data_IF_002496800637
#
_entry.id   IF_002496800637
#
_cell.length_a   1.000
_cell.length_b   1.000
_cell.length_c   1.000
_cell.angle_alpha   90.00
_cell.angle_beta   90.00
_cell.angle_gamma   90.00
#
_symmetry.space_group_name_H-M   'P 1'
#
loop_
_entity.id
_entity.type
_entity.pdbx_description
1 polymer ?
#
# COMPACT_ATOMS: atom_id res chain seq x y z
N UNK A 1 14.07 26.24 14.33
CA UNK A 1 13.55 24.46 14.47
C UNK A 1 12.41 24.14 14.09
N UNK A 2 11.01 24.95 14.65
CA UNK A 2 9.64 25.09 14.24
C UNK A 2 9.49 25.56 12.28
N UNK A 3 9.95 26.06 12.09
CA UNK A 3 10.27 26.64 10.84
C UNK A 3 10.43 25.28 9.71
N UNK A 4 11.70 25.18 10.52
CA UNK A 4 12.15 24.07 8.88
C UNK A 4 11.75 22.68 9.03
N UNK A 5 10.68 22.22 9.89
CA UNK A 5 9.87 21.06 10.43
C UNK A 5 8.80 21.31 9.75
N UNK A 6 8.27 22.62 9.37
CA UNK A 6 6.80 22.70 8.69
C UNK A 6 7.11 23.20 7.04
N UNK A 7 8.00 23.50 6.77
CA UNK A 7 8.59 23.44 5.20
C UNK A 7 8.71 22.14 4.97
N UNK A 8 9.68 21.35 5.93
CA UNK A 8 9.86 20.15 4.93
C UNK A 8 8.40 18.91 5.12
N UNK A 9 7.57 19.26 5.70
CA UNK A 9 5.88 18.74 5.94
C UNK A 9 5.64 19.29 4.79
N UNK A 10 5.41 20.59 4.51
CA UNK A 10 5.02 21.04 3.23
C UNK A 10 5.36 20.50 2.15
N UNK A 11 6.37 20.47 2.28
CA UNK A 11 7.18 19.87 0.77
C UNK A 11 6.98 18.34 0.42
N UNK A 12 6.92 17.59 1.46
CA UNK A 12 6.41 16.09 1.96
C UNK A 12 5.36 16.28 1.15
N UNK A 13 4.43 16.46 2.01
CA UNK A 13 2.63 16.79 1.51
C UNK A 13 2.68 16.96 0.16
N UNK A 14 2.93 17.91 -0.48
CA UNK A 14 3.24 18.10 -2.10
C UNK A 14 3.83 17.47 -3.21
N UNK A 15 4.93 16.93 -2.58
CA UNK A 15 5.39 15.72 -3.45
C UNK A 15 4.66 14.28 -3.12
N UNK A 16 4.38 13.88 -2.03
CA UNK A 16 3.08 12.33 -2.20
C UNK A 16 2.12 13.18 -2.94
N UNK A 17 1.44 14.25 -2.96
CA UNK A 17 -0.11 14.93 -3.81
C UNK A 17 0.84 14.65 -5.43
N UNK A 18 1.65 14.82 -6.09
CA UNK A 18 2.39 15.03 -7.04
C UNK A 18 2.87 13.41 -7.40
N UNK A 19 2.91 12.97 -6.75
CA UNK A 19 3.15 11.42 -6.98
C UNK A 19 1.64 10.81 -7.45
N UNK A 20 0.93 10.74 -6.36
CA UNK A 20 -0.15 10.34 -5.86
C UNK A 20 -1.29 10.60 -7.53
N UNK A 21 -0.85 12.03 -7.50
CA UNK A 21 -1.72 12.41 -9.44
C UNK A 21 -1.48 12.04 -10.34
N UNK A 22 0.27 11.78 -10.11
CA UNK A 22 0.93 10.83 -11.43
C UNK A 22 0.35 9.50 -12.28
N UNK A 23 -0.44 9.06 -11.24
CA UNK A 23 -0.77 8.11 -11.05
C UNK A 23 0.70 6.81 -12.27
N UNK A 24 1.46 7.00 -11.29
CA UNK A 24 2.86 6.22 -11.76
C UNK A 24 3.26 5.90 -10.40
N UNK A 25 2.17 6.22 -9.08
CA UNK A 25 2.64 5.62 -8.00
C UNK A 25 2.21 4.19 -7.75
N UNK A 26 2.92 3.37 -6.87
CA UNK A 26 2.82 2.02 -6.08
C UNK A 26 2.53 2.31 -4.62
N UNK A 27 1.24 1.47 -4.20
CA UNK A 27 0.52 1.95 -2.89
C UNK A 27 0.81 0.44 -2.04
N UNK A 28 1.94 0.14 -1.19
CA UNK A 28 1.89 -0.86 -0.18
C UNK A 28 0.91 -0.39 1.54
N UNK A 29 0.55 -1.53 2.06
CA UNK A 29 -0.13 -1.31 2.91
C UNK A 29 0.31 -2.29 3.80
N UNK A 30 0.93 -2.22 5.38
CA UNK A 30 0.99 -3.09 6.15
C UNK A 30 0.21 -3.02 7.65
N UNK A 31 -0.52 -3.56 7.84
CA UNK A 31 -1.30 -3.66 9.23
C UNK A 31 -0.19 -4.26 10.34
N UNK A 32 0.20 -3.78 11.31
CA UNK A 32 0.40 -4.09 13.15
C UNK A 32 0.17 -3.74 13.73
N UNK A 33 0.16 -4.77 14.83
CA UNK A 33 -0.41 -4.72 16.12
C UNK A 33 1.30 -3.90 16.93
N UNK A 34 0.66 -2.75 17.97
CA UNK A 34 1.51 -2.52 18.98
C UNK A 34 0.96 -2.68 19.93
N UNK A 35 1.53 -3.08 21.03
CA UNK A 35 1.63 -3.56 22.77
C UNK A 35 1.92 -2.09 23.17
N UNK A 36 1.20 -0.79 23.63
CA UNK A 36 1.73 0.11 24.13
C UNK A 36 1.55 0.65 25.36
N UNK A 37 2.29 -0.29 26.05
CA UNK A 37 2.51 -0.60 27.85
C UNK A 37 2.34 0.81 28.21
N UNK A 38 1.43 1.36 29.08
CA UNK A 38 1.43 2.24 29.70
C UNK A 38 2.62 2.48 31.09
N UNK A 39 2.73 3.39 31.45
CA UNK A 39 3.81 3.89 32.19
C UNK A 39 3.77 3.87 33.49
N UNK A 40 2.66 4.10 33.63
CA UNK A 40 1.46 4.08 35.26
C UNK A 40 1.34 2.99 35.39
N UNK A 41 1.42 1.54 36.04
CA UNK A 41 0.57 0.69 36.64
C UNK A 41 -0.66 1.00 37.68
N UNK A 42 -1.60 1.37 37.09
CA UNK A 42 -2.93 1.56 37.36
C UNK A 42 -3.74 0.34 37.73
N UNK A 43 -4.03 -0.18 39.15
CA UNK A 43 -4.42 -1.12 39.56
C UNK A 43 -6.17 -1.73 38.86
N UNK A 44 -6.84 -0.76 38.32
CA UNK A 44 -8.13 -0.45 37.88
C UNK A 44 -9.06 -1.01 36.49
N UNK A 45 -7.56 -1.02 35.49
CA UNK A 45 -8.21 -0.80 34.10
C UNK A 45 -7.68 -2.15 33.69
N UNK A 46 -8.57 -2.89 32.93
CA UNK A 46 -8.03 -3.75 31.68
C UNK A 46 -7.29 -2.86 30.83
N UNK A 47 -5.82 -2.61 30.51
CA UNK A 47 -5.81 -1.49 29.92
C UNK A 47 -5.71 -2.34 28.57
N UNK A 48 -6.36 -1.93 27.34
CA UNK A 48 -6.65 -2.01 25.90
C UNK A 48 -5.18 -0.95 25.52
N UNK A 49 -4.03 -1.88 25.73
CA UNK A 49 -2.82 -1.78 25.41
C UNK A 49 -2.61 -2.03 24.12
N UNK A 50 -2.93 -2.95 23.32
CA UNK A 50 -3.05 -3.46 22.29
C UNK A 50 -3.89 -2.47 20.71
N UNK A 51 -2.84 -1.87 20.24
CA UNK A 51 -3.06 -0.92 19.18
C UNK A 51 -3.31 -1.59 18.06
N UNK A 52 -4.33 -1.77 16.87
CA UNK A 52 -4.28 -1.82 15.54
C UNK A 52 -4.22 -1.06 14.96
N UNK A 53 -2.81 -0.91 13.83
CA UNK A 53 -2.47 0.03 13.06
C UNK A 53 -2.19 -0.23 11.69
N UNK A 54 -2.01 0.99 10.88
CA UNK A 54 -1.97 0.50 9.37
C UNK A 54 -1.44 1.12 8.90
N UNK A 55 0.20 1.00 8.16
CA UNK A 55 0.73 1.94 8.03
C UNK A 55 0.60 1.75 6.08
N UNK A 56 1.05 3.48 5.37
CA UNK A 56 0.92 3.10 4.27
C UNK A 56 2.24 3.47 3.80
N UNK A 57 2.82 2.86 2.75
CA UNK A 57 4.34 3.73 1.78
C UNK A 57 3.77 4.22 0.23
N UNK A 58 4.12 5.29 -0.25
CA UNK A 58 3.46 5.39 -1.13
C UNK A 58 5.15 5.65 -1.75
N UNK A 59 5.24 4.85 -3.42
CA UNK A 59 6.78 5.23 -4.10
C UNK A 59 6.33 5.35 -5.49
N UNK A 60 7.36 6.21 -6.51
CA UNK A 60 6.95 5.71 -7.78
C UNK A 60 7.98 4.68 -8.36
N UNK A 61 6.77 3.92 -9.65
CA UNK A 61 7.16 3.50 -10.11
C UNK A 61 8.05 3.38 -11.55
N UNK A 62 9.31 2.89 -10.99
CA UNK A 62 10.78 3.41 -11.45
C UNK A 62 11.28 2.93 -13.13
N UNK A 63 11.90 3.26 -13.56
CA UNK A 63 12.43 2.20 -15.02
C UNK A 63 11.71 2.56 -16.15
N UNK A 64 11.33 4.04 -16.18
CA UNK A 64 10.57 4.18 -17.34
C UNK A 64 9.04 4.04 -17.59
N UNK A 65 8.31 2.95 -16.84
CA UNK A 65 6.90 3.00 -16.48
C UNK A 65 5.85 4.17 -16.78
N UNK A 66 5.33 3.43 -17.82
CA UNK A 66 4.54 4.90 -18.86
C UNK A 66 3.07 4.46 -18.21
N UNK A 67 1.89 5.46 -18.31
CA UNK A 67 0.71 5.59 -17.88
C UNK A 67 -0.11 3.84 -18.67
N UNK A 68 0.31 3.97 -19.70
CA UNK A 68 0.56 2.97 -20.82
C UNK A 68 0.64 1.88 -20.83
N UNK A 69 1.33 1.00 -19.86
CA UNK A 69 1.93 0.13 -19.33
C UNK A 69 1.01 -0.23 -18.03
N UNK A 70 0.43 0.51 -17.41
CA UNK A 70 -1.17 0.39 -16.65
C UNK A 70 -2.09 0.29 -16.43
N UNK A 71 -2.39 0.63 -18.46
CA UNK A 71 -3.57 0.21 -19.08
C UNK A 71 -3.83 -0.80 -18.78
N UNK A 72 -3.06 -2.04 -19.39
CA UNK A 72 -3.56 -3.39 -18.77
C UNK A 72 -4.07 -3.77 -17.13
N UNK A 73 -3.97 -2.71 -16.35
CA UNK A 73 -4.62 -3.12 -14.77
C UNK A 73 -6.23 -3.50 -15.23
N UNK A 74 -7.13 -2.82 -16.14
CA UNK A 74 -8.16 -3.08 -16.13
C UNK A 74 -8.45 -4.37 -16.76
N UNK A 75 -7.46 -5.31 -17.88
CA UNK A 75 -7.30 -6.42 -18.01
C UNK A 75 -7.21 -7.70 -17.45
N UNK A 76 -5.98 -7.25 -16.36
CA UNK A 76 -5.47 -8.17 -15.43
C UNK A 76 -6.37 -7.88 -14.47
N UNK A 77 -7.06 -6.83 -14.15
CA UNK A 77 -8.25 -7.11 -12.87
C UNK A 77 -9.33 -7.66 -13.51
N UNK A 78 -9.88 -7.91 -14.84
CA UNK A 78 -10.97 -8.52 -15.46
C UNK A 78 -10.40 -10.64 -15.41
N UNK A 79 -9.30 -10.64 -15.87
CA UNK A 79 -8.72 -11.88 -15.54
C UNK A 79 -8.34 -12.11 -14.22
N UNK A 80 -8.30 -11.24 -12.78
CA UNK A 80 -7.90 -11.69 -11.72
C UNK A 80 -8.92 -12.71 -10.83
N UNK A 81 -8.14 -13.68 -10.53
CA UNK A 81 -8.96 -14.76 -9.57
C UNK A 81 -9.77 -13.87 -8.09
N UNK A 82 -8.95 -12.61 -8.26
CA UNK A 82 -9.55 -11.83 -6.94
C UNK A 82 -10.95 -11.38 -7.70
N UNK A 83 -11.59 -10.76 -8.66
CA UNK A 83 -12.49 -10.09 -8.99
C UNK A 83 -13.56 -10.84 -9.13
N UNK A 84 -14.79 -10.66 -7.64
CA UNK A 84 -16.03 -11.42 -8.09
C UNK A 84 -17.00 -11.39 -8.85
N UNK A 85 -16.75 -10.44 -10.09
CA UNK A 85 -17.14 -9.75 -11.21
C UNK A 85 -16.54 -10.91 -12.72
N UNK A 86 -15.56 -11.24 -12.44
CA UNK A 86 -14.58 -12.29 -13.51
C UNK A 86 -15.54 -13.30 -13.93
N UNK A 87 -15.92 -12.94 -15.38
CA UNK A 87 -16.73 -14.72 -15.81
C UNK A 87 -15.48 -15.56 -16.04
N UNK A 88 -15.21 -16.69 -15.35
CA UNK A 88 -13.93 -17.50 -15.20
C UNK A 88 -13.79 -18.37 -16.30
N UNK A 89 -14.45 -17.84 -17.68
CA UNK A 89 -14.01 -17.61 -19.31
C UNK A 89 -12.79 -17.81 -19.59
N UNK A 90 -12.34 -16.63 -18.55
CA UNK A 90 -10.77 -15.45 -19.03
C UNK A 90 -9.69 -15.66 -17.99
N UNK A 91 -10.13 -16.26 -16.91
CA UNK A 91 -8.90 -16.80 -16.08
C UNK A 91 -7.74 -17.65 -17.16
N UNK A 92 -6.75 -16.91 -16.59
CA UNK A 92 -5.83 -17.44 -17.50
C UNK A 92 -5.05 -18.93 -16.63
N UNK A 93 -4.71 -20.22 -16.84
CA UNK A 93 -3.85 -20.82 -16.59
C UNK A 93 -3.37 -20.70 -15.21
N UNK A 94 -3.15 -21.15 -14.23
CA UNK A 94 -2.63 -21.03 -12.75
C UNK A 94 -1.49 -21.53 -12.66
N UNK A 95 -0.07 -21.16 -13.31
CA UNK A 95 0.88 -21.34 -13.51
C UNK A 95 1.69 -21.70 -11.85
N UNK A 96 2.21 -22.37 -11.88
CA UNK A 96 3.13 -22.89 -10.68
C UNK A 96 4.53 -21.93 -10.82
N UNK A 97 5.03 -21.11 -9.28
CA UNK A 97 5.87 -20.41 -9.08
C UNK A 97 7.75 -21.23 -9.98
N UNK A 98 7.47 -22.64 -10.11
CA UNK A 98 8.51 -23.66 -10.61
C UNK A 98 8.55 -23.68 -11.52
N UNK A 99 7.41 -23.54 -12.70
CA UNK A 99 7.43 -23.50 -14.18
C UNK A 99 8.13 -22.70 -14.91
N UNK A 100 8.42 -21.23 -13.97
CA UNK A 100 9.32 -19.99 -14.28
C UNK A 100 10.54 -20.18 -14.62
N UNK A 101 10.92 -21.38 -13.89
CA UNK A 101 12.56 -21.67 -13.80
C UNK A 101 13.31 -22.05 -14.83
N UNK A 102 12.97 -21.93 -15.79
CA UNK A 102 13.55 -22.85 -17.06
C UNK A 102 14.50 -22.57 -17.43
#
# INVERSE_FOLDING_TARGET
INMAIQSLLQESQNSLQQLGRSLLASYAYDNFDIDLKHYIPTAETSSDSLKHLTSGLLFPLVHGVMLDDLKCSKHLWNMSALNPQANGLHTPPKHAWWELLG
#
